data_IF_242287999575
#
_entry.id   IF_242287999575
#
_cell.length_a   1.000
_cell.length_b   1.000
_cell.length_c   1.000
_cell.angle_alpha   90.00
_cell.angle_beta   90.00
_cell.angle_gamma   90.00
#
_symmetry.space_group_name_H-M   'P 1'
#
loop_
_entity.id
_entity.type
_entity.pdbx_description
1 polymer ?
#
# COMPACT_ATOMS: atom_id res chain seq x y z
N UNK A 1 -27.66 17.78 21.37
CA UNK A 1 -26.89 16.26 21.52
C UNK A 1 -25.76 16.80 23.16
N UNK A 2 -24.41 18.22 23.26
CA UNK A 2 -23.68 18.18 24.11
C UNK A 2 -24.56 19.16 25.39
N UNK A 3 -26.21 19.35 25.11
CA UNK A 3 -26.79 20.55 26.04
C UNK A 3 -27.69 19.63 26.98
N UNK A 4 -27.93 18.00 26.11
CA UNK A 4 -28.44 17.23 27.35
C UNK A 4 -27.72 15.47 28.26
N UNK A 5 -26.71 16.02 27.74
CA UNK A 5 -25.35 15.11 28.43
C UNK A 5 -24.44 16.24 28.76
N UNK A 6 -24.11 16.71 29.97
CA UNK A 6 -23.03 17.68 30.43
C UNK A 6 -21.94 17.26 31.12
N UNK A 7 -20.76 16.95 30.19
CA UNK A 7 -19.61 15.37 31.01
C UNK A 7 -18.80 16.22 30.06
N UNK A 8 -17.59 16.33 30.34
CA UNK A 8 -16.06 16.72 29.42
C UNK A 8 -15.35 15.54 28.76
N UNK A 9 -15.81 13.96 29.66
CA UNK A 9 -15.29 13.48 29.09
C UNK A 9 -16.50 12.56 27.97
N UNK A 10 -18.19 12.49 27.88
CA UNK A 10 -18.62 12.75 26.89
C UNK A 10 -18.50 13.06 25.78
N UNK A 11 -18.44 14.28 25.94
CA UNK A 11 -17.69 15.69 24.62
C UNK A 11 -16.85 14.72 23.88
N UNK A 12 -15.70 14.13 24.72
CA UNK A 12 -14.67 13.82 24.01
C UNK A 12 -14.73 12.54 23.43
N UNK A 13 -15.64 11.17 24.04
CA UNK A 13 -16.10 9.84 23.55
C UNK A 13 -17.11 10.56 22.47
N UNK A 14 -17.66 11.34 22.14
CA UNK A 14 -18.67 11.38 21.27
C UNK A 14 -17.75 12.19 20.26
N UNK A 15 -16.96 12.72 20.03
CA UNK A 15 -16.09 13.47 19.25
C UNK A 15 -15.47 12.39 18.53
N UNK A 16 -14.66 11.48 19.65
CA UNK A 16 -14.08 10.75 19.21
C UNK A 16 -14.54 9.56 17.61
N UNK A 17 -15.59 9.49 18.30
CA UNK A 17 -17.02 8.41 17.76
C UNK A 17 -17.06 8.96 16.26
N UNK A 18 -17.41 10.29 16.54
CA UNK A 18 -17.98 11.34 15.30
C UNK A 18 -16.95 11.07 13.93
N UNK A 19 -16.02 11.72 14.63
CA UNK A 19 -14.73 11.81 13.68
C UNK A 19 -14.10 10.48 13.14
N UNK A 20 -14.46 9.41 13.42
CA UNK A 20 -13.92 7.88 12.75
C UNK A 20 -14.34 8.14 10.91
N UNK A 21 -13.33 8.18 9.86
CA UNK A 21 -13.49 7.73 8.98
C UNK A 21 -14.09 6.42 8.25
N UNK A 22 -13.69 5.11 8.81
CA UNK A 22 -13.96 3.97 8.67
C UNK A 22 -15.55 3.55 9.42
N UNK A 23 -16.27 2.61 9.12
CA UNK A 23 -16.95 1.90 9.78
C UNK A 23 -16.25 1.18 11.34
N UNK A 24 -15.17 0.33 10.91
CA UNK A 24 -14.63 -0.19 11.51
C UNK A 24 -14.14 0.13 12.85
N UNK A 25 -13.60 1.30 12.70
CA UNK A 25 -12.75 2.07 13.96
C UNK A 25 -14.26 2.72 14.26
N UNK A 26 -15.12 3.00 13.93
CA UNK A 26 -16.60 3.51 14.01
C UNK A 26 -16.96 3.19 15.35
N UNK A 27 -16.86 1.87 15.07
CA UNK A 27 -17.77 0.43 15.58
C UNK A 27 -17.02 0.22 17.59
N UNK A 28 -15.94 -0.04 16.75
CA UNK A 28 -14.89 -0.03 18.16
C UNK A 28 -14.81 1.14 19.12
N UNK A 29 -14.99 2.53 18.99
CA UNK A 29 -15.21 3.58 19.60
C UNK A 29 -16.53 3.49 20.04
N UNK A 30 -17.47 3.38 19.47
CA UNK A 30 -18.87 3.37 19.88
C UNK A 30 -19.29 2.66 20.97
N UNK A 31 -18.34 1.45 20.91
CA UNK A 31 -18.74 0.66 21.95
C UNK A 31 -17.70 1.00 23.50
N UNK A 32 -16.62 1.59 23.15
CA UNK A 32 -16.19 2.45 24.04
C UNK A 32 -17.60 3.47 25.12
N UNK A 33 -18.06 4.19 23.99
CA UNK A 33 -19.24 5.02 24.93
C UNK A 33 -20.12 4.34 25.01
N UNK A 34 -20.67 3.26 24.66
CA UNK A 34 -21.71 2.57 25.10
C UNK A 34 -21.26 1.58 26.38
N UNK A 35 -20.06 1.53 27.57
CA UNK A 35 -19.12 1.10 28.40
C UNK A 35 -19.12 2.11 29.65
N UNK A 36 -18.88 3.42 28.64
CA UNK A 36 -19.39 4.63 29.47
C UNK A 36 -20.30 4.73 30.58
N UNK A 37 -21.60 5.32 29.30
CA UNK A 37 -22.76 5.47 29.25
C UNK A 37 -23.74 5.04 28.64
N UNK A 38 -24.44 3.94 28.97
CA UNK A 38 -25.61 3.56 27.95
C UNK A 38 -26.77 4.46 27.27
N UNK A 39 -27.30 5.35 28.10
CA UNK A 39 -28.04 6.41 27.85
C UNK A 39 -28.09 6.65 26.81
N UNK A 40 -26.69 7.46 26.81
CA UNK A 40 -25.70 8.77 25.82
C UNK A 40 -25.36 7.65 24.46
N UNK A 41 -25.25 6.48 24.57
CA UNK A 41 -25.21 5.52 23.61
C UNK A 41 -26.62 5.38 22.95
N UNK A 42 -27.07 5.19 23.72
CA UNK A 42 -29.16 4.87 23.26
C UNK A 42 -29.79 5.87 22.55
N UNK A 43 -29.40 7.13 22.98
CA UNK A 43 -29.83 8.24 22.56
C UNK A 43 -29.30 8.78 21.06
N UNK A 44 -27.68 8.47 21.68
CA UNK A 44 -27.25 9.08 20.09
C UNK A 44 -27.83 7.96 18.98
N UNK A 45 -27.84 6.52 19.11
CA UNK A 45 -27.93 5.98 18.20
C UNK A 45 -29.70 5.97 17.57
N UNK A 46 -30.33 6.69 17.82
CA UNK A 46 -31.52 7.02 17.56
C UNK A 46 -31.53 8.03 16.32
N UNK A 47 -30.36 8.68 16.65
CA UNK A 47 -30.46 9.82 15.28
C UNK A 47 -29.37 9.23 14.13
N UNK A 48 -30.27 8.83 12.61
CA UNK A 48 -29.29 8.40 11.76
C UNK A 48 -27.55 8.91 11.47
N UNK A 49 -26.95 7.84 11.28
CA UNK A 49 -25.77 7.79 11.37
C UNK A 49 -25.00 9.28 10.15
N UNK A 50 -25.76 8.82 8.89
CA UNK A 50 -25.58 9.57 7.94
C UNK A 50 -25.39 11.33 8.76
N UNK A 51 -26.08 12.10 10.03
CA UNK A 51 -26.09 12.93 10.10
C UNK A 51 -25.31 13.59 10.88
N UNK A 52 -24.19 12.72 11.57
CA UNK A 52 -23.30 12.78 12.42
C UNK A 52 -22.16 11.89 12.98
N UNK A 53 -22.18 11.26 11.99
CA UNK A 53 -20.93 10.39 11.85
C UNK A 53 -19.70 10.32 10.57
N UNK A 54 -18.84 10.64 10.63
CA UNK A 54 -17.81 10.62 9.65
C UNK A 54 -17.67 9.86 8.39
N UNK A 55 -17.88 8.01 9.13
CA UNK A 55 -17.57 7.15 7.92
C UNK A 55 -19.41 7.10 7.05
N UNK A 56 -20.30 7.71 7.65
CA UNK A 56 -21.27 7.63 6.94
C UNK A 56 -22.15 8.49 6.25
N UNK A 57 -20.82 9.37 6.01
CA UNK A 57 -21.23 10.57 4.83
C UNK A 57 -21.10 9.91 3.96
N UNK A 58 -21.91 10.58 2.54
CA UNK A 58 -21.98 10.70 1.31
C UNK A 58 -20.47 10.61 0.75
N UNK A 59 -19.70 10.15 -0.15
CA UNK A 59 -18.63 10.14 -0.74
C UNK A 59 -18.79 11.24 -1.53
N UNK A 60 -19.78 11.31 -2.38
CA UNK A 60 -19.55 12.75 -2.74
C UNK A 60 -19.27 14.47 -2.54
N UNK A 61 -19.60 14.32 -1.28
CA UNK A 61 -20.00 15.57 -0.56
C UNK A 61 -18.59 16.11 -0.37
N UNK A 62 -17.22 15.32 -0.45
CA UNK A 62 -16.00 15.67 -0.07
C UNK A 62 -15.85 16.07 1.11
N UNK A 63 -16.31 15.99 2.47
CA UNK A 63 -16.35 16.73 3.86
C UNK A 63 -15.50 16.07 4.88
N UNK A 64 -14.48 16.69 5.53
CA UNK A 64 -13.79 16.12 6.48
C UNK A 64 -13.98 16.29 8.04
N UNK A 65 -15.38 17.36 8.25
CA UNK A 65 -15.62 18.07 9.26
C UNK A 65 -16.93 17.40 9.93
N UNK A 66 -17.01 17.19 11.14
CA UNK A 66 -18.56 17.09 11.77
C UNK A 66 -19.23 18.20 12.48
N UNK A 67 -19.01 19.37 12.01
CA UNK A 67 -19.39 20.63 13.15
C UNK A 67 -20.39 21.27 12.57
N UNK A 68 -21.03 21.93 13.48
CA UNK A 68 -21.89 22.69 13.23
C UNK A 68 -21.44 24.09 13.40
N UNK A 69 -20.20 24.32 12.36
CA UNK A 69 -19.42 25.68 12.75
C UNK A 69 -19.95 26.50 11.34
N UNK A 70 -20.62 25.85 10.42
CA UNK A 70 -20.71 26.49 8.98
C UNK A 70 -22.22 27.27 9.25
N UNK A 71 -23.19 26.70 10.07
CA UNK A 71 -24.65 27.08 9.95
C UNK A 71 -24.28 27.80 11.40
N UNK A 72 -23.78 27.87 12.56
CA UNK A 72 -23.79 29.05 13.45
C UNK A 72 -22.95 30.19 12.92
N UNK A 73 -22.03 30.07 12.43
CA UNK A 73 -21.11 31.48 11.83
C UNK A 73 -22.27 31.98 10.34
N UNK A 74 -22.95 31.04 10.00
CA UNK A 74 -23.83 31.68 8.81
C UNK A 74 -25.27 32.23 9.83
N UNK A 75 -25.54 31.58 10.44
CA UNK A 75 -26.59 32.43 11.32
C UNK A 75 -25.86 33.90 12.43
N UNK A 76 -24.58 33.56 12.78
CA UNK A 76 -24.19 35.05 13.40
C UNK A 76 -23.93 36.00 12.15
N UNK A 77 -23.97 35.66 10.72
CA UNK A 77 -23.35 36.12 10.00
C UNK A 77 -24.71 37.15 9.25
N UNK A 78 -25.63 36.15 9.31
CA UNK A 78 -27.14 36.92 8.48
C UNK A 78 -28.08 37.51 9.62
N UNK A 79 -27.81 37.49 11.12
CA UNK A 79 -28.61 37.63 12.34
C UNK A 79 -29.08 39.40 11.83
N UNK A 80 -28.64 40.31 11.96
CA UNK A 80 -28.56 41.46 11.72
C UNK A 80 -29.50 42.18 10.61
N UNK A 81 -29.84 41.08 9.60
CA UNK A 81 -30.59 41.18 8.78
C UNK A 81 -32.39 40.49 8.95
N UNK A 82 -32.37 39.81 9.88
CA UNK A 82 -33.55 38.43 9.78
C UNK A 82 -34.27 39.33 10.35
N UNK A 83 -34.48 40.21 10.86
CA UNK A 83 -35.82 40.89 11.61
C UNK A 83 -36.49 42.10 10.35
N UNK A 84 -35.81 42.71 9.11
CA UNK A 84 -35.27 43.28 7.97
C UNK A 84 -36.94 43.15 7.51
N UNK A 85 -37.28 43.85 6.43
CA UNK A 85 -38.05 43.09 5.40
C UNK A 85 -37.18 42.53 4.50
N UNK A 86 -37.44 41.87 3.25
CA UNK A 86 -36.89 40.86 1.87
C UNK A 86 -36.14 41.33 1.41
N UNK A 87 -35.94 42.39 0.83
CA UNK A 87 -35.80 43.25 -0.07
C UNK A 87 -34.39 43.76 0.55
N UNK A 88 -34.48 44.39 1.92
CA UNK A 88 -33.25 44.60 2.67
C UNK A 88 -32.44 43.48 3.10
N UNK A 89 -33.03 42.21 3.62
CA UNK A 89 -32.37 40.79 3.36
C UNK A 89 -31.54 40.46 2.34
N UNK A 90 -31.70 40.47 1.09
CA UNK A 90 -31.47 40.28 -0.38
C UNK A 90 -30.31 41.32 -0.55
N UNK A 91 -30.13 42.60 -0.32
CA UNK A 91 -29.47 43.99 -0.21
C UNK A 91 -28.37 43.39 0.44
N UNK A 92 -28.57 43.19 1.47
CA UNK A 92 -27.48 42.94 2.98
C UNK A 92 -26.93 41.94 2.75
N UNK A 93 -27.25 40.77 2.33
CA UNK A 93 -26.42 39.58 1.76
C UNK A 93 -25.87 39.42 0.48
N UNK A 94 -26.32 40.33 -0.97
CA UNK A 94 -25.62 40.67 -2.00
C UNK A 94 -24.19 41.98 -1.39
N UNK A 95 -24.34 42.69 -0.59
CA UNK A 95 -23.49 43.55 -0.17
C UNK A 95 -22.46 42.75 0.40
N UNK A 96 -22.61 41.85 1.56
CA UNK A 96 -21.46 41.14 1.85
C UNK A 96 -20.92 39.64 1.34
N UNK A 97 -21.73 39.37 0.29
CA UNK A 97 -21.37 38.56 -0.65
C UNK A 97 -20.05 39.36 -1.52
N UNK A 98 -20.33 40.13 -2.05
CA UNK A 98 -19.61 41.25 -2.83
C UNK A 98 -18.07 41.37 -1.89
N UNK A 99 -18.39 41.77 -0.64
CA UNK A 99 -17.08 42.16 -0.21
C UNK A 99 -16.38 41.09 0.58
N UNK A 100 -16.87 39.86 0.49
CA UNK A 100 -16.69 39.15 1.13
C UNK A 100 -15.53 38.30 -0.46
N UNK A 101 -16.09 38.46 -1.73
CA UNK A 101 -15.36 37.86 -2.77
C UNK A 101 -14.50 38.74 -2.84
N UNK A 102 -14.25 40.21 -3.10
CA UNK A 102 -13.45 40.84 -2.87
C UNK A 102 -12.15 40.76 -2.28
N UNK A 103 -12.56 40.62 -1.02
CA UNK A 103 -11.43 39.65 0.24
C UNK A 103 -10.92 39.18 -0.47
N UNK A 104 -11.24 37.63 -0.67
CA UNK A 104 -11.03 36.19 -0.71
C UNK A 104 -10.08 36.48 -2.43
N UNK A 105 -10.75 37.45 -3.39
CA UNK A 105 -9.70 37.53 -4.17
C UNK A 105 -8.40 38.27 -3.97
N UNK A 106 -8.26 39.46 -2.77
CA UNK A 106 -6.81 40.30 -2.37
C UNK A 106 -6.30 39.12 -1.82
N UNK A 107 -6.49 38.32 -0.89
CA UNK A 107 -5.96 37.51 -0.19
C UNK A 107 -5.51 36.18 -1.06
N UNK A 108 -6.39 35.81 -2.12
CA UNK A 108 -5.73 34.97 -3.20
C UNK A 108 -4.70 35.56 -3.63
N UNK A 109 -4.52 36.97 -4.23
CA UNK A 109 -3.22 37.33 -4.84
C UNK A 109 -2.02 37.21 -4.37
N UNK A 110 -2.19 37.67 -2.96
CA UNK A 110 -0.63 37.33 -2.20
C UNK A 110 -0.21 35.53 -1.81
N UNK A 111 -0.94 34.70 -2.22
CA UNK A 111 -0.59 33.06 -2.26
C UNK A 111 0.72 32.91 -2.91
N UNK A 112 1.84 32.73 -1.90
CA UNK A 112 2.82 32.35 -2.43
C UNK A 112 2.64 30.83 -2.96
N UNK A 113 2.02 30.03 -3.22
CA UNK A 113 1.51 28.82 -3.78
C UNK A 113 0.39 28.95 -4.23
N UNK A 114 0.18 27.68 -5.23
CA UNK A 114 -0.85 27.34 -5.73
C UNK A 114 -1.79 26.47 -5.39
N UNK A 115 -1.71 26.31 -4.50
CA UNK A 115 -2.57 25.37 -2.88
C UNK A 115 -3.01 26.43 -2.14
N UNK A 116 -4.59 26.64 -1.91
CA UNK A 116 -4.83 27.77 -0.73
C UNK A 116 -3.49 27.34 0.82
N UNK A 117 -3.81 28.42 1.49
CA UNK A 117 -3.05 28.40 2.57
C UNK A 117 -3.55 27.52 3.52
N UNK A 118 -4.87 27.62 3.93
CA UNK A 118 -5.26 26.31 4.85
C UNK A 118 -5.11 24.74 4.13
N UNK A 119 -4.96 24.50 3.14
CA UNK A 119 -5.00 23.43 2.65
C UNK A 119 -3.35 22.59 2.84
N UNK A 120 -2.64 24.29 2.26
CA UNK A 120 -1.22 23.68 2.45
C UNK A 120 -0.39 23.80 4.07
N UNK A 121 -1.17 24.23 4.82
CA UNK A 121 -0.85 23.87 6.41
C UNK A 121 -1.25 22.57 6.80
N UNK A 122 -2.69 22.56 6.01
CA UNK A 122 -2.59 20.74 6.75
C UNK A 122 -1.92 19.94 5.96
N UNK A 123 -1.45 20.24 4.37
CA UNK A 123 -0.55 19.21 4.62
C UNK A 123 0.89 19.21 4.87
N UNK A 124 1.30 20.14 5.02
CA UNK A 124 2.57 20.35 5.42
C UNK A 124 2.39 19.56 7.41
N UNK A 125 1.42 20.16 8.02
CA UNK A 125 1.48 19.23 9.32
C UNK A 125 1.51 17.33 9.05
N UNK A 126 0.72 17.08 8.40
CA UNK A 126 0.71 15.28 7.96
C UNK A 126 2.15 15.39 7.20
N UNK A 127 2.91 16.14 6.66
CA UNK A 127 4.31 16.01 6.11
C UNK A 127 5.63 15.63 6.90
N UNK A 128 5.11 16.30 8.08
CA UNK A 128 5.98 15.78 9.64
C UNK A 128 5.64 14.30 10.22
N UNK A 129 4.13 13.60 10.28
CA UNK A 129 4.29 12.82 10.60
C UNK A 129 4.48 11.42 9.55
N UNK A 130 4.83 11.68 8.42
CA UNK A 130 5.93 10.96 7.54
C UNK A 130 7.02 10.20 7.60
N UNK A 131 7.92 10.43 8.75
CA UNK A 131 8.94 10.30 9.11
C UNK A 131 8.57 8.46 9.77
N UNK A 132 7.53 8.31 10.07
CA UNK A 132 6.95 6.93 11.00
C UNK A 132 6.73 5.87 9.80
N UNK A 133 6.53 5.94 8.76
CA UNK A 133 5.73 5.57 7.33
C UNK A 133 6.81 5.08 6.70
N UNK A 134 6.54 3.71 6.28
CA UNK A 134 7.28 2.96 5.46
C UNK A 134 6.01 2.83 4.02
N UNK A 135 6.77 2.78 2.79
CA UNK A 135 5.50 2.69 1.49
C UNK A 135 6.87 1.50 0.99
N UNK A 136 5.61 0.78 0.69
CA UNK A 136 6.41 -0.53 -0.49
C UNK A 136 5.03 -0.57 -1.76
N UNK A 137 6.15 -0.63 -2.99
CA UNK A 137 5.20 -0.34 -4.32
C UNK A 137 4.96 -2.05 -4.12
N UNK A 138 3.52 -1.86 -4.61
CA UNK A 138 3.00 -3.54 -5.22
C UNK A 138 2.66 -3.37 -6.60
N UNK A 139 2.74 -2.03 -7.21
CA UNK A 139 2.08 -1.72 -8.75
C UNK A 139 2.38 -0.44 -9.07
N UNK A 140 2.74 0.31 -10.36
CA UNK A 140 2.61 1.58 -10.25
C UNK A 140 1.74 2.56 -9.63
N UNK A 141 0.58 1.47 -9.08
CA UNK A 141 -0.69 2.87 -8.96
C UNK A 141 -1.53 2.21 -7.57
N UNK A 142 -0.75 1.25 -7.30
CA UNK A 142 -1.20 0.51 -5.35
C UNK A 142 0.26 0.24 -4.45
N UNK A 143 -0.15 0.71 -3.47
CA UNK A 143 0.83 1.04 -2.47
C UNK A 143 0.73 0.10 -1.21
N UNK A 144 1.26 -0.17 -0.46
CA UNK A 144 1.09 -0.41 0.42
C UNK A 144 2.03 -0.30 1.76
N UNK A 145 1.24 0.74 3.06
CA UNK A 145 1.91 1.59 3.40
C UNK A 145 1.85 1.02 5.05
N UNK A 146 3.28 1.01 5.41
CA UNK A 146 3.07 0.55 7.00
C UNK A 146 3.18 1.74 8.29
N UNK A 147 1.97 1.81 8.74
CA UNK A 147 1.96 2.95 9.95
C UNK A 147 2.12 2.79 11.01
N UNK A 148 2.99 2.70 12.61
CA UNK A 148 3.09 1.74 13.21
C UNK A 148 2.74 -0.01 12.94
N UNK A 149 1.79 -0.56 13.47
CA UNK A 149 1.40 -1.59 13.56
C UNK A 149 0.56 -2.10 12.58
N UNK A 150 -0.28 -0.85 11.80
CA UNK A 150 -1.26 -1.31 11.00
C UNK A 150 -0.83 -1.22 9.40
N UNK A 151 -1.25 -1.45 8.88
CA UNK A 151 -1.34 -1.70 7.32
C UNK A 151 -2.32 -0.95 6.06
N UNK A 152 -2.12 -0.10 5.74
CA UNK A 152 -2.82 0.66 4.47
C UNK A 152 -2.63 0.19 3.49
N UNK A 153 -3.82 0.00 2.41
CA UNK A 153 -3.77 -0.18 1.27
C UNK A 153 -3.99 1.85 0.45
N UNK A 154 -3.13 2.13 -0.46
CA UNK A 154 -3.42 3.45 -0.84
C UNK A 154 -3.08 2.84 -2.66
N UNK A 155 -4.45 3.73 -3.15
CA UNK A 155 -4.46 3.84 -4.69
C UNK A 155 -4.40 5.19 -5.55
N UNK A 156 -3.08 5.54 -5.97
CA UNK A 156 -3.34 6.95 -6.60
C UNK A 156 -4.51 7.22 -7.49
N UNK A 157 -4.90 6.51 -8.39
CA UNK A 157 -6.06 6.43 -9.35
C UNK A 157 -6.60 6.87 -9.30
N UNK A 158 -7.44 5.97 -8.37
CA UNK A 158 -8.94 6.02 -7.61
C UNK A 158 -8.93 7.21 -6.37
N UNK A 159 -7.60 7.72 -6.00
CA UNK A 159 -7.14 8.78 -5.12
C UNK A 159 -7.88 8.18 -3.29
N UNK A 160 -7.85 6.42 -3.16
CA UNK A 160 -8.45 5.91 -2.56
C UNK A 160 -7.18 5.91 -0.91
N UNK A 161 -7.39 5.06 0.36
CA UNK A 161 -6.73 5.23 1.33
C UNK A 161 -7.39 3.98 1.85
N UNK A 162 -7.32 3.25 2.33
CA UNK A 162 -7.87 2.41 3.48
C UNK A 162 -7.87 3.05 5.11
N UNK A 163 -7.35 4.15 5.37
CA UNK A 163 -7.91 4.93 6.27
C UNK A 163 -8.74 5.82 6.35
N UNK A 164 -9.77 5.80 5.00
CA UNK A 164 -10.87 6.51 4.51
C UNK A 164 -11.30 8.27 3.89
N UNK A 165 -9.77 8.67 4.55
CA UNK A 165 -9.74 10.20 4.70
C UNK A 165 -9.36 10.94 3.95
N UNK A 166 -9.22 9.96 2.44
CA UNK A 166 -8.58 10.86 1.75
C UNK A 166 -9.67 10.97 0.06
N UNK A 167 -10.72 9.78 0.37
CA UNK A 167 -11.39 9.83 0.03
C UNK A 167 -13.14 11.09 0.71
N UNK A 168 -12.73 11.08 1.74
CA UNK A 168 -13.97 11.62 2.24
C UNK A 168 -13.54 13.33 2.36
N UNK A 169 -12.17 13.84 2.48
CA UNK A 169 -10.76 15.43 1.93
C UNK A 169 -11.08 15.28 0.96
N UNK A 170 -11.13 14.70 0.34
CA UNK A 170 -10.44 14.76 -1.49
C UNK A 170 -8.59 15.55 -1.24
N UNK A 171 -8.52 15.72 -0.06
CA UNK A 171 -6.99 16.07 0.55
C UNK A 171 -5.78 14.54 0.93
N UNK A 172 -5.16 14.66 0.48
CA UNK A 172 -4.16 13.10 0.36
C UNK A 172 -3.93 12.86 1.88
N UNK A 173 -4.58 12.32 2.69
CA UNK A 173 -4.17 11.56 4.31
C UNK A 173 -2.89 11.19 4.10
N UNK A 174 -2.23 11.63 5.14
CA UNK A 174 -0.54 11.11 5.48
C UNK A 174 -0.36 10.08 4.57
N UNK A 175 -0.76 8.82 4.39
CA UNK A 175 -0.45 7.86 3.96
C UNK A 175 -0.23 8.00 2.56
N UNK A 176 -1.22 8.59 2.15
CA UNK A 176 -1.71 9.54 0.56
C UNK A 176 0.01 9.68 0.63
N UNK A 177 0.63 10.94 0.97
CA UNK A 177 0.92 11.63 0.82
C UNK A 177 2.05 11.64 1.19
N UNK A 178 3.22 10.26 1.93
CA UNK A 178 3.96 9.63 2.23
C UNK A 178 4.18 8.74 0.50
N UNK A 179 2.81 8.46 0.02
CA UNK A 179 3.11 7.56 -1.30
C UNK A 179 3.98 8.93 -2.43
N UNK A 180 2.47 10.11 -2.44
CA UNK A 180 3.09 11.06 -3.15
C UNK A 180 4.89 11.25 -3.33
N UNK A 181 5.23 11.24 -1.77
CA UNK A 181 6.54 12.20 -1.84
C UNK A 181 7.46 10.95 -1.68
N UNK A 182 7.37 9.99 -1.45
CA UNK A 182 8.19 8.83 -1.27
C UNK A 182 9.14 8.33 -2.58
N UNK A 183 10.49 8.18 -2.35
CA UNK A 183 11.47 7.27 -3.08
C UNK A 183 10.86 5.94 -3.09
N UNK A 184 9.60 4.79 -3.42
CA UNK A 184 9.42 3.81 -3.04
C UNK A 184 10.47 3.14 -3.25
N UNK A 185 10.25 1.83 -1.57
CA UNK A 185 11.52 0.44 -2.62
C UNK A 185 10.46 -0.25 -3.11
N UNK A 186 11.02 0.03 -4.36
CA UNK A 186 11.05 -1.18 -5.40
C UNK A 186 11.57 -2.83 -5.40
N UNK A 187 10.41 -3.26 -5.59
CA UNK A 187 10.38 -5.01 -5.67
C UNK A 187 11.49 -5.07 -5.91
N UNK A 188 12.40 -6.29 -5.64
CA UNK A 188 14.02 -6.59 -5.83
C UNK A 188 13.15 -7.14 -7.61
N UNK A 189 14.48 -6.68 -8.13
CA UNK A 189 14.53 -6.95 -9.68
C UNK A 189 14.62 -8.56 -9.70
N UNK A 190 13.84 -9.05 -10.11
CA UNK A 190 14.00 -10.66 -11.25
C UNK A 190 15.33 -10.89 -11.59
N UNK A 191 16.45 -10.90 -11.10
CA UNK A 191 17.33 -11.55 -12.41
C UNK A 191 17.34 -12.63 -12.19
N UNK A 192 17.07 -13.28 -13.70
CA UNK A 192 17.08 -14.75 -14.51
C UNK A 192 18.68 -14.88 -14.01
N UNK A 193 19.01 -15.92 -13.00
CA UNK A 193 19.77 -16.97 -12.94
C UNK A 193 20.49 -17.41 -14.64
N UNK A 194 21.81 -17.05 -14.66
CA UNK A 194 23.11 -17.48 -16.14
C UNK A 194 22.57 -18.97 -16.10
N UNK A 195 21.84 -19.41 -17.02
CA UNK A 195 21.41 -20.86 -17.43
C UNK A 195 22.21 -21.43 -17.12
N UNK A 196 22.35 -22.75 -16.69
CA UNK A 196 23.13 -24.15 -16.21
C UNK A 196 24.05 -24.02 -17.81
N UNK A 197 25.56 -23.61 -17.93
CA UNK A 197 26.67 -24.07 -18.91
C UNK A 197 26.38 -24.87 -19.77
N UNK A 198 25.99 -24.79 -21.10
CA UNK A 198 25.43 -26.17 -21.74
C UNK A 198 27.26 -26.94 -21.65
N UNK A 199 26.73 -28.07 -21.30
CA UNK A 199 27.36 -29.17 -21.69
C UNK A 199 28.63 -29.54 -22.99
N UNK A 200 28.01 -29.18 -23.99
CA UNK A 200 28.31 -29.04 -25.52
C UNK A 200 28.83 -27.50 -25.64
N UNK A 201 29.73 -26.90 -25.95
CA UNK A 201 30.27 -25.40 -26.54
C UNK A 201 29.26 -25.68 -28.12
N UNK A 202 28.37 -25.14 -29.02
CA UNK A 202 27.84 -24.66 -29.78
C UNK A 202 28.64 -24.34 -31.14
N UNK A 203 29.19 -25.25 -31.73
CA UNK A 203 30.27 -24.76 -32.97
C UNK A 203 29.49 -24.11 -33.92
N UNK A 204 30.44 -23.30 -34.30
CA UNK A 204 30.12 -22.49 -35.33
C UNK A 204 29.97 -23.50 -36.95
N UNK A 205 29.43 -22.22 -37.91
CA UNK A 205 29.00 -23.29 -39.19
C UNK A 205 30.08 -23.70 -40.01
N UNK A 206 31.28 -23.24 -39.60
CA UNK A 206 32.68 -23.32 -40.13
C UNK A 206 33.56 -24.65 -39.60
N UNK A 207 33.16 -24.89 -38.16
CA UNK A 207 34.43 -25.52 -37.33
C UNK A 207 33.90 -27.40 -38.33
N UNK A 208 35.30 -27.12 -38.23
CA UNK A 208 35.36 -29.23 -38.51
C UNK A 208 34.81 -29.82 -37.98
N UNK A 209 34.11 -30.97 -38.06
CA UNK A 209 33.48 -32.04 -37.27
C UNK A 209 34.83 -33.11 -36.57
N UNK A 210 34.74 -33.05 -35.58
CA UNK A 210 35.60 -34.02 -35.20
C UNK A 210 35.82 -35.04 -35.47
N UNK A 211 36.53 -35.89 -36.43
CA UNK A 211 36.48 -36.94 -36.98
C UNK A 211 36.37 -37.81 -36.08
N UNK A 212 35.73 -38.82 -35.65
CA UNK A 212 36.14 -40.33 -34.68
C UNK A 212 36.57 -41.02 -35.96
N UNK A 213 37.95 -41.63 -34.59
CA UNK A 213 38.90 -42.43 -35.44
C UNK A 213 38.25 -43.56 -35.43
N UNK A 214 37.66 -44.43 -36.38
CA UNK A 214 37.35 -45.47 -36.33
C UNK A 214 38.34 -46.30 -37.54
N UNK A 215 39.58 -46.62 -36.85
CA UNK A 215 40.69 -46.92 -37.49
C UNK A 215 40.12 -49.10 -36.96
N UNK A 216 39.77 -49.33 -37.84
CA UNK A 216 39.76 -51.04 -37.62
C UNK A 216 41.45 -51.26 -36.75
N UNK A 217 41.44 -52.51 -36.10
CA UNK A 217 42.92 -52.75 -35.53
C UNK A 217 43.21 -53.70 -36.82
N UNK A 218 44.55 -53.62 -37.11
CA UNK A 218 44.95 -54.66 -38.35
C UNK A 218 45.79 -55.50 -37.30
N UNK A 219 45.90 -57.08 -37.69
CA UNK A 219 46.31 -58.49 -36.81
C UNK A 219 48.03 -57.96 -37.43
N UNK A 220 48.63 -58.07 -36.65
CA UNK A 220 50.03 -58.11 -36.74
C UNK A 220 50.27 -59.53 -37.61
N UNK A 221 49.98 -60.86 -36.86
CA UNK A 221 50.46 -61.73 -37.70
C UNK A 221 49.37 -62.35 -38.90
N UNK A 222 48.02 -62.46 -39.13
CA UNK A 222 47.54 -62.16 -40.48
C UNK A 222 47.04 -61.22 -41.10
N UNK A 223 47.56 -59.64 -41.00
CA UNK A 223 47.59 -58.40 -41.81
C UNK A 223 46.25 -58.09 -42.03
N UNK A 224 45.45 -59.09 -41.86
CA UNK A 224 43.67 -58.46 -41.61
C UNK A 224 43.28 -57.84 -40.65
N UNK A 225 42.17 -56.78 -41.53
CA UNK A 225 41.79 -56.13 -39.99
C UNK A 225 40.46 -56.63 -39.22
N UNK A 226 39.74 -55.58 -38.40
CA UNK A 226 38.74 -56.16 -37.57
C UNK A 226 39.02 -56.85 -36.04
N UNK A 227 40.44 -57.65 -36.18
CA UNK A 227 40.92 -57.97 -34.64
C UNK A 227 42.25 -58.25 -34.76
N UNK A 228 43.32 -58.58 -33.10
CA UNK A 228 44.25 -58.44 -32.83
C UNK A 228 45.00 -59.80 -32.87
N UNK A 229 46.56 -59.70 -32.68
CA UNK A 229 46.55 -61.04 -32.91
C UNK A 229 46.60 -61.75 -32.03
N UNK A 230 46.33 -61.48 -30.71
CA UNK A 230 45.58 -62.05 -29.67
C UNK A 230 44.15 -62.79 -30.11
N UNK A 231 43.56 -62.26 -30.57
CA UNK A 231 42.58 -63.36 -31.26
C UNK A 231 42.52 -63.50 -32.44
N UNK A 232 43.35 -64.07 -33.33
CA UNK A 232 43.84 -64.20 -34.48
C UNK A 232 43.06 -65.86 -34.59
N UNK A 233 42.68 -66.36 -35.24
CA UNK A 233 41.98 -67.67 -35.30
C UNK A 233 42.89 -68.70 -36.59
N UNK A 234 43.64 -67.62 -37.46
CA UNK A 234 44.37 -68.65 -37.96
C UNK A 234 46.14 -68.74 -37.51
N UNK A 235 46.58 -69.54 -37.24
CA UNK A 235 47.95 -70.33 -36.89
C UNK A 235 47.91 -71.36 -36.27
N UNK A 236 47.93 -72.58 -37.12
CA UNK A 236 48.24 -73.73 -36.97
C UNK A 236 49.79 -73.89 -36.70
N UNK A 237 50.04 -74.57 -35.12
CA UNK A 237 51.35 -75.31 -35.05
C UNK A 237 51.42 -75.14 -33.59
N UNK A 238 50.65 -76.02 -32.39
CA UNK A 238 51.38 -76.50 -30.91
C UNK A 238 51.56 -75.20 -30.08
N UNK A 239 51.23 -75.39 -29.22
CA UNK A 239 50.66 -76.41 -27.93
C UNK A 239 49.95 -75.62 -26.62
N UNK A 240 49.32 -76.09 -26.08
CA UNK A 240 49.01 -75.88 -24.63
C UNK A 240 49.33 -74.90 -23.34
N UNK A 241 48.20 -73.99 -23.14
CA UNK A 241 48.35 -73.29 -21.88
C UNK A 241 46.97 -72.95 -21.28
N UNK A 242 46.49 -73.58 -20.19
CA UNK A 242 44.92 -73.61 -19.74
C UNK A 242 44.39 -71.99 -18.88
N UNK A 243 42.83 -71.75 -19.34
CA UNK A 243 42.12 -71.58 -18.63
C UNK A 243 42.74 -70.16 -17.46
N UNK A 244 42.14 -68.46 -17.73
CA UNK A 244 41.03 -68.17 -16.56
C UNK A 244 40.04 -67.30 -16.60
N UNK A 245 39.10 -67.33 -16.45
CA UNK A 245 37.45 -66.50 -15.99
C UNK A 245 38.06 -65.43 -15.20
N UNK A 246 37.83 -64.30 -15.86
CA UNK A 246 37.01 -63.16 -14.83
C UNK A 246 35.90 -62.51 -15.55
N UNK A 247 34.96 -62.66 -15.68
CA UNK A 247 34.02 -61.43 -15.81
C UNK A 247 34.09 -60.33 -15.57
N UNK A 248 33.84 -59.00 -15.78
CA UNK A 248 32.80 -58.09 -15.05
C UNK A 248 32.11 -57.37 -16.36
N UNK A 249 30.89 -57.49 -15.73
CA UNK A 249 29.35 -56.91 -16.31
C UNK A 249 29.55 -55.65 -15.81
N UNK A 250 28.94 -54.47 -16.70
CA UNK A 250 27.89 -53.83 -16.16
C UNK A 250 27.50 -52.87 -17.88
N UNK A 251 26.09 -52.98 -17.22
CA UNK A 251 24.89 -52.81 -18.46
C UNK A 251 25.11 -51.22 -18.79
N UNK A 252 24.24 -50.98 -19.33
CA UNK A 252 23.72 -49.55 -20.69
C UNK A 252 22.99 -48.65 -19.39
N UNK A 253 23.03 -47.66 -20.08
CA UNK A 253 22.12 -46.55 -20.04
C UNK A 253 22.47 -45.35 -20.54
N UNK A 254 22.11 -44.65 -21.95
CA UNK A 254 20.71 -44.59 -22.41
C UNK A 254 20.07 -42.94 -21.79
N UNK A 255 20.82 -42.40 -22.69
CA UNK A 255 20.31 -41.07 -23.27
C UNK A 255 19.15 -40.37 -24.09
N UNK A 256 18.96 -39.24 -23.55
CA UNK A 256 17.50 -38.64 -24.21
C UNK A 256 16.43 -38.64 -23.84
N UNK A 257 15.72 -37.75 -23.66
CA UNK A 257 14.97 -36.37 -24.48
C UNK A 257 15.20 -34.71 -23.84
N UNK A 258 15.54 -34.35 -24.71
CA UNK A 258 15.05 -32.47 -24.98
C UNK A 258 13.43 -32.84 -25.75
N UNK A 259 13.23 -31.36 -25.06
CA UNK A 259 11.90 -30.54 -25.83
C UNK A 259 12.41 -29.29 -25.45
N UNK A 260 12.59 -28.60 -26.41
CA UNK A 260 12.62 -27.04 -26.92
C UNK A 260 11.49 -26.77 -27.73
N UNK A 261 10.45 -25.03 -27.44
CA UNK A 261 10.68 -24.23 -28.02
C UNK A 261 10.72 -23.06 -27.27
N UNK A 262 11.94 -22.07 -27.04
CA UNK A 262 11.73 -20.64 -28.60
C UNK A 262 10.62 -19.89 -28.05
N UNK A 263 10.83 -18.35 -27.43
CA UNK A 263 11.30 -17.18 -28.91
C UNK A 263 11.04 -16.13 -28.05
N UNK A 264 12.27 -15.26 -28.49
CA UNK A 264 12.29 -13.86 -28.61
C UNK A 264 11.78 -12.89 -28.21
N UNK A 265 12.13 -11.62 -27.82
CA UNK A 265 13.34 -10.49 -28.86
C UNK A 265 12.99 -9.34 -27.49
N UNK A 266 14.80 -9.11 -27.33
CA UNK A 266 15.25 -7.21 -27.88
C UNK A 266 15.14 -6.19 -27.27
N UNK A 267 16.46 -5.57 -26.76
CA UNK A 267 16.43 -4.43 -27.17
C UNK A 267 16.42 -3.81 -25.31
N UNK A 268 17.73 -3.77 -24.92
CA UNK A 268 17.90 -2.66 -24.30
C UNK A 268 18.08 -1.02 -24.74
N UNK A 269 17.45 0.10 -23.88
CA UNK A 269 17.93 1.40 -23.89
C UNK A 269 18.60 2.23 -22.47
N UNK A 270 19.50 1.92 -21.84
CA UNK A 270 19.99 2.80 -20.83
C UNK A 270 20.18 4.38 -21.36
N UNK A 271 19.32 5.14 -20.28
CA UNK A 271 20.15 6.48 -20.73
C UNK A 271 20.31 7.02 -19.17
N UNK A 272 21.19 7.11 -18.80
CA UNK A 272 22.18 7.77 -17.47
C UNK A 272 22.18 9.61 -17.61
N UNK A 273 21.33 10.30 -16.86
CA UNK A 273 21.48 11.91 -16.43
C UNK A 273 21.77 12.24 -15.25
N UNK A 274 22.53 12.66 -14.67
CA UNK A 274 23.49 12.63 -13.61
C UNK A 274 22.77 13.98 -13.07
N UNK A 275 22.84 13.89 -11.54
CA UNK A 275 22.39 15.18 -10.01
C UNK A 275 23.45 16.18 -10.47
N UNK A 276 22.77 17.25 -10.42
CA UNK A 276 23.44 18.59 -9.54
C UNK A 276 22.62 19.25 -8.70
N UNK A 277 23.47 19.82 -7.70
CA UNK A 277 23.06 20.51 -6.62
C UNK A 277 23.26 22.01 -6.99
N UNK A 278 22.21 23.04 -6.40
CA UNK A 278 22.40 24.56 -5.92
C UNK A 278 22.20 25.03 -5.12
N UNK A 279 23.45 25.12 -4.25
CA UNK A 279 22.82 25.85 -2.85
C UNK A 279 22.41 27.51 -2.98
N UNK A 280 21.69 27.80 -2.25
CA UNK A 280 21.56 29.39 -1.76
C UNK A 280 21.15 29.49 0.20
N UNK A 281 21.15 30.21 0.56
CA UNK A 281 21.67 30.98 2.06
C UNK A 281 20.10 31.48 2.56
N UNK A 282 20.07 31.48 3.14
CA UNK A 282 19.32 32.59 4.04
C UNK A 282 18.44 33.42 4.49
N UNK A 283 17.36 33.48 5.26
CA UNK A 283 17.00 34.79 6.36
C UNK A 283 15.97 34.44 7.17
N UNK A 284 15.91 34.56 8.55
CA UNK A 284 14.81 35.57 9.70
C UNK A 284 13.86 34.78 9.32
N UNK A 285 13.38 34.61 11.04
CA UNK A 285 12.26 34.17 11.88
C UNK A 285 11.38 35.42 11.61
N UNK A 286 9.58 34.76 11.82
CA UNK A 286 8.62 35.18 13.05
C UNK A 286 7.86 34.54 13.79
N UNK A 287 7.92 34.65 14.99
CA UNK A 287 7.03 33.94 16.36
C UNK A 287 5.77 33.95 15.84
N UNK A 288 5.10 32.79 16.80
CA UNK A 288 3.83 32.86 16.87
C UNK A 288 3.18 31.66 18.11
N UNK A 289 3.03 31.76 18.88
CA UNK A 289 2.92 30.80 20.11
C UNK A 289 1.65 29.82 20.23
N UNK A 290 1.93 28.69 20.00
CA UNK A 290 1.05 27.74 20.51
C UNK A 290 0.78 27.30 21.47
N UNK A 291 0.05 27.41 23.04
CA UNK A 291 0.03 26.78 24.23
C UNK A 291 -0.56 25.07 24.04
N UNK A 292 0.30 25.03 24.73
CA UNK A 292 0.38 23.67 25.35
C UNK A 292 -1.14 22.41 25.68
N UNK A 293 -1.20 21.59 25.61
CA UNK A 293 -1.27 20.74 27.28
C UNK A 293 -0.63 19.07 26.80
N UNK A 294 0.20 18.88 27.85
CA UNK A 294 0.53 16.91 27.71
C UNK A 294 -0.10 16.58 28.57
N UNK A 295 -0.65 15.60 28.18
CA UNK A 295 -1.16 14.58 29.01
C UNK A 295 0.00 13.33 29.61
N UNK A 296 0.33 13.67 30.94
CA UNK A 296 1.15 11.99 31.24
C UNK A 296 0.46 11.55 32.61
N UNK A 297 0.42 10.31 32.42
CA UNK A 297 0.64 8.82 33.13
C UNK A 297 -1.09 8.85 33.46
N UNK A 298 -1.51 7.64 33.58
CA UNK A 298 -1.40 7.08 34.70
C UNK A 298 -2.19 5.25 34.45
N UNK A 299 -1.54 4.83 35.32
CA UNK A 299 -1.39 3.07 34.95
C UNK A 299 -3.11 2.75 35.16
N UNK A 300 -3.15 1.52 34.54
CA UNK A 300 -4.19 0.25 34.80
C UNK A 300 -4.47 -0.11 36.42
N UNK A 301 -5.72 -0.32 36.47
CA UNK A 301 -6.30 -0.91 37.16
C UNK A 301 -7.48 -2.24 36.66
N UNK A 302 -7.11 -2.94 36.76
CA UNK A 302 -7.39 -4.69 36.22
C UNK A 302 -8.91 -4.56 37.56
N UNK A 303 -9.61 -5.45 36.44
CA UNK A 303 -10.91 -5.91 37.14
C UNK A 303 -11.60 -7.04 36.25
N UNK A 304 -11.97 -8.27 36.48
CA UNK A 304 -12.23 -9.09 35.54
C UNK A 304 -14.16 -9.30 35.98
N UNK A 305 -14.48 -9.61 35.00
CA UNK A 305 -15.75 -9.80 34.62
C UNK A 305 -16.70 -10.44 35.78
N UNK A 306 -17.97 -9.98 36.07
CA UNK A 306 -18.91 -10.69 36.45
C UNK A 306 -19.97 -10.98 35.53
N UNK A 307 -20.38 -12.27 35.45
CA UNK A 307 -21.23 -13.05 34.27
C UNK A 307 -22.59 -12.26 34.07
N UNK A 308 -22.91 -12.69 33.05
CA UNK A 308 -24.34 -11.64 32.35
C UNK A 308 -25.25 -12.92 32.59
N UNK A 309 -26.79 -12.58 33.06
CA UNK A 309 -27.31 -13.47 33.12
C UNK A 309 -28.54 -13.80 31.54
N UNK A 310 -28.51 -15.02 31.12
CA UNK A 310 -28.99 -15.18 30.18
C UNK A 310 -30.57 -14.24 29.94
N UNK A 311 -30.68 -14.08 28.58
CA UNK A 311 -32.03 -13.14 28.25
C UNK A 311 -33.12 -14.30 27.71
N UNK A 312 -34.44 -13.54 28.16
CA UNK A 312 -36.04 -14.31 28.09
C UNK A 312 -36.42 -14.69 26.97
N UNK A 313 -36.97 -15.00 26.63
CA UNK A 313 -37.25 -16.25 25.18
C UNK A 313 -38.46 -14.91 24.53
N UNK A 314 -37.62 -14.68 23.39
CA UNK A 314 -38.55 -13.72 21.63
C UNK A 314 -40.11 -14.33 21.64
N UNK A 315 -40.79 -13.69 22.07
CA UNK A 315 -42.49 -13.48 21.35
C UNK A 315 -42.35 -13.33 20.04
N UNK A 316 -42.38 -14.09 19.16
CA UNK A 316 -42.67 -14.13 17.60
C UNK A 316 -44.14 -13.49 17.43
N UNK A 317 -44.71 -12.24 16.33
CA UNK A 317 -45.69 -12.60 15.55
C UNK A 317 -46.87 -11.22 16.41
N UNK A 318 -46.84 -10.55 15.99
CA UNK A 318 -48.12 -9.99 14.24
C UNK A 318 -48.30 -8.80 14.16
N UNK A 319 -48.42 -8.72 12.93
CA UNK A 319 -49.30 -7.50 12.37
C UNK A 319 -49.09 -7.56 10.92
N UNK A 320 -49.86 -8.40 10.03
CA UNK A 320 -50.41 -8.00 8.84
C UNK A 320 -51.02 -6.60 8.69
#
# INVERSE_FOLDING_TARGET
MLRQYKGQLFGLYLWNVANKSIKTGFMEEITKLQEVNIDAYNYIMKVPLKHWALHAFEDYVKLDHVTNNISECFNVWVEKFRTQPALSILEGVRRKMMQRMTKRLDEGRNWVSNIPPLVNKKLSERQDDLRFVLVLCASDKEFEVKDGVTFYIVNLDSKRCDCGLWELSSIPCKHALAVLTANPILPPEKKRKPSRPKKNRKRAPDEPYKIKRSGGVKCSSCRAWGHNKRTCTGSITGQAGANNKRKKKMYKRGDKQSVIPTQTTSNARQTTINASQTTVNGMHAIHSQSTTMNASLYSSNTASPMGLPPPPPVAMDLYS
#
